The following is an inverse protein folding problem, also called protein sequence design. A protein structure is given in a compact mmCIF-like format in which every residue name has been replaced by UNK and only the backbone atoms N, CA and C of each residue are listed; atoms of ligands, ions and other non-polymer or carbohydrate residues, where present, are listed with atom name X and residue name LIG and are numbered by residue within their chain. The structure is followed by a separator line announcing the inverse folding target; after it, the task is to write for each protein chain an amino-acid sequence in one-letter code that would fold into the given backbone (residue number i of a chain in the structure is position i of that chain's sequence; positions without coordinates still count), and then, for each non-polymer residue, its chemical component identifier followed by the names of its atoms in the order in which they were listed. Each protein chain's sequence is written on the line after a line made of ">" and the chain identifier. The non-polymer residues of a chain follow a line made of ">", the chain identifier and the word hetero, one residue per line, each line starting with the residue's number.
data_IF_025322877517
#
_entry.id   IF_025322877517
#
_cell.length_a   1.000
_cell.length_b   1.000
_cell.length_c   1.000
_cell.angle_alpha   90.00
_cell.angle_beta   90.00
_cell.angle_gamma   90.00
#
_symmetry.space_group_name_H-M   'P 1'
#
loop_
_entity.id
_entity.type
_entity.pdbx_description
1 polymer ?
#
# COMPACT_ATOMS: atom_id res chain seq x y z
N UNK A 1 -1.76 -14.84 1.06
CA UNK A 1 -0.78 -13.71 0.02
C UNK A 1 0.30 -14.61 -0.76
N UNK A 2 0.31 -14.45 -1.90
CA UNK A 2 0.69 -15.75 -2.93
C UNK A 2 2.56 -15.62 -2.28
N UNK A 3 3.05 -16.52 -2.54
CA UNK A 3 4.95 -16.58 -2.26
C UNK A 3 5.18 -16.37 -3.37
N UNK A 4 6.48 -15.69 -3.57
CA UNK A 4 6.77 -15.14 -5.40
C UNK A 4 8.23 -15.60 -4.96
N UNK A 5 8.34 -16.62 -6.24
CA UNK A 5 10.04 -17.20 -6.14
C UNK A 5 10.91 -16.12 -6.85
N UNK A 6 11.29 -14.94 -6.10
CA UNK A 6 12.23 -13.86 -7.38
C UNK A 6 13.60 -13.19 -6.77
N UNK A 7 14.67 -14.31 -5.43
CA UNK A 7 15.64 -13.59 -4.93
C UNK A 7 16.19 -14.85 -5.40
N UNK A 8 17.94 -15.24 -5.76
CA UNK A 8 18.60 -16.02 -5.55
C UNK A 8 19.30 -15.58 -4.82
N UNK A 9 19.92 -17.01 -3.78
CA UNK A 9 21.25 -16.73 -2.79
C UNK A 9 22.13 -16.16 -3.81
N UNK A 10 23.72 -16.22 -2.34
CA UNK A 10 25.24 -16.18 -3.68
C UNK A 10 25.07 -17.58 -4.33
N UNK A 11 24.77 -18.67 -3.94
CA UNK A 11 25.08 -19.64 -4.37
C UNK A 11 23.65 -20.21 -5.92
N UNK A 12 23.17 -19.45 -5.95
CA UNK A 12 22.28 -19.56 -7.10
C UNK A 12 20.84 -19.83 -6.66
N UNK A 13 20.66 -20.31 -5.18
CA UNK A 13 19.28 -20.90 -4.88
C UNK A 13 18.80 -20.43 -4.50
N UNK A 14 17.09 -20.75 -5.42
CA UNK A 14 15.86 -20.03 -5.77
C UNK A 14 15.74 -19.34 -3.72
N UNK A 15 14.98 -18.62 -3.60
CA UNK A 15 14.34 -18.28 -2.44
C UNK A 15 13.11 -17.46 -2.26
N UNK A 16 12.07 -18.57 -1.65
CA UNK A 16 10.57 -18.13 -1.22
C UNK A 16 10.37 -16.85 -0.17
N UNK A 17 9.51 -16.02 -0.94
CA UNK A 17 9.11 -14.92 0.10
C UNK A 17 7.61 -14.87 0.00
N UNK A 18 7.07 -13.69 1.27
CA UNK A 18 6.33 -13.40 1.71
C UNK A 18 5.75 -11.98 1.76
N UNK A 19 4.96 -11.06 1.03
CA UNK A 19 4.82 -9.93 1.43
C UNK A 19 3.69 -9.85 1.85
N UNK A 20 4.14 -9.23 3.24
CA UNK A 20 2.51 -8.74 3.99
C UNK A 20 2.73 -7.46 4.31
N UNK A 21 0.85 -6.65 4.49
CA UNK A 21 0.86 -5.46 4.34
C UNK A 21 0.33 -5.44 5.88
N UNK A 22 0.59 -4.78 7.06
CA UNK A 22 -0.14 -4.40 7.79
C UNK A 22 -1.38 -2.60 7.84
N UNK A 23 -2.10 -2.54 7.99
CA UNK A 23 -3.62 -1.82 7.93
C UNK A 23 -2.81 -0.65 8.98
N UNK A 24 -2.83 0.57 8.44
CA UNK A 24 -3.19 1.82 9.13
C UNK A 24 -4.62 1.80 9.58
N UNK A 25 -5.10 2.33 11.24
CA UNK A 25 -6.07 2.38 11.78
C UNK A 25 -5.99 3.77 12.10
N UNK A 26 -5.61 4.23 12.51
CA UNK A 26 -5.68 5.48 13.41
C UNK A 26 -5.39 6.79 11.56
N UNK A 27 -6.41 7.69 12.09
CA UNK A 27 -6.02 8.97 11.34
C UNK A 27 -5.39 10.17 11.89
N UNK A 28 -4.66 10.39 10.84
CA UNK A 28 -3.51 11.51 10.62
C UNK A 28 -2.30 11.00 11.90
N UNK A 29 -2.02 10.03 11.82
CA UNK A 29 -0.57 9.02 12.32
C UNK A 29 -0.98 9.52 13.97
N UNK A 30 -1.93 9.01 14.31
CA UNK A 30 -2.27 8.93 15.88
C UNK A 30 -1.70 7.48 16.03
N UNK A 31 -1.51 6.43 15.21
CA UNK A 31 -0.47 5.01 15.40
C UNK A 31 0.75 4.67 15.44
N UNK A 32 1.87 4.25 15.81
CA UNK A 32 2.69 3.16 15.09
C UNK A 32 2.38 3.10 13.94
N UNK A 33 3.27 3.73 13.38
CA UNK A 33 3.53 2.96 11.21
C UNK A 33 3.09 1.80 10.75
N UNK A 34 2.07 1.71 9.98
CA UNK A 34 1.68 0.60 9.20
C UNK A 34 3.36 0.06 8.33
N UNK A 35 3.74 -0.82 7.76
CA UNK A 35 4.47 -0.98 6.60
C UNK A 35 4.10 -2.17 6.02
N UNK A 36 4.79 -2.72 4.76
CA UNK A 36 4.83 -3.41 4.02
C UNK A 36 6.32 -4.46 4.62
N UNK A 37 5.95 -5.52 4.98
CA UNK A 37 6.56 -6.52 5.26
C UNK A 37 7.50 -7.70 4.11
N UNK A 38 8.58 -7.75 3.81
CA UNK A 38 8.80 -8.92 3.31
C UNK A 38 9.61 -9.79 3.99
N UNK A 39 8.94 -11.01 3.80
CA UNK A 39 9.68 -12.13 5.13
C UNK A 39 10.19 -13.22 4.07
N UNK A 40 11.41 -13.40 3.76
CA UNK A 40 11.66 -14.80 3.21
C UNK A 40 11.04 -16.71 4.45
N UNK A 41 10.50 -17.05 3.66
CA UNK A 41 9.87 -18.08 4.17
C UNK A 41 10.44 -19.72 3.19
N UNK A 42 11.76 -19.10 2.63
CA UNK A 42 12.42 -20.40 2.07
C UNK A 42 13.09 -21.74 2.68
N UNK A 43 12.86 -21.61 4.50
CA UNK A 43 12.72 -22.11 5.83
C UNK A 43 11.53 -21.90 6.54
N UNK A 44 10.23 -23.13 5.99
CA UNK A 44 8.99 -22.42 6.62
C UNK A 44 8.29 -22.46 8.09
N UNK A 45 9.74 -23.30 8.45
CA UNK A 45 9.98 -22.97 10.35
C UNK A 45 10.22 -22.04 10.94
N UNK A 46 11.24 -21.19 10.02
CA UNK A 46 11.95 -20.24 10.33
C UNK A 46 12.01 -19.30 9.67
N UNK A 47 11.21 -18.20 9.25
CA UNK A 47 10.45 -17.28 8.73
C UNK A 47 11.64 -16.04 9.20
N UNK A 48 11.95 -15.23 8.38
CA UNK A 48 13.04 -13.91 8.81
C UNK A 48 12.75 -12.98 8.06
N UNK A 49 12.06 -11.85 8.57
CA UNK A 49 11.96 -10.53 7.72
C UNK A 49 13.18 -10.02 7.34
N UNK A 50 13.36 -9.82 6.17
CA UNK A 50 15.00 -9.47 5.52
C UNK A 50 14.31 -7.93 4.98
N UNK A 51 13.59 -7.14 4.67
CA UNK A 51 12.83 -5.42 4.52
C UNK A 51 11.26 -5.27 4.66
N UNK A 52 11.33 -3.52 4.84
CA UNK A 52 10.47 -3.78 5.35
C UNK A 52 10.22 -2.28 3.99
N UNK A 53 8.50 -1.91 3.47
CA UNK A 53 8.80 -0.75 2.52
C UNK A 53 7.34 0.08 3.48
N UNK A 54 7.81 1.48 3.38
CA UNK A 54 6.62 2.40 3.16
C UNK A 54 6.64 3.51 2.93
N UNK A 55 5.93 4.40 2.49
CA UNK A 55 6.08 5.93 1.46
C UNK A 55 6.51 6.75 2.57
N UNK A 56 7.43 7.55 2.15
CA UNK A 56 7.72 8.54 3.51
C UNK A 56 6.48 9.73 3.44
N UNK A 57 6.54 10.31 4.94
CA UNK A 57 6.04 11.44 4.85
C UNK A 57 5.54 12.63 4.89
N UNK A 58 7.24 12.99 5.24
CA UNK A 58 7.40 14.07 4.49
C UNK A 58 7.32 15.17 3.06
N UNK A 59 7.44 14.36 1.76
CA UNK A 59 7.73 14.83 0.82
C UNK A 59 5.85 15.13 0.61
N UNK A 60 5.10 14.68 1.43
CA UNK A 60 3.49 14.85 1.27
C UNK A 60 2.91 15.44 2.32
N UNK A 61 3.17 15.33 3.17
CA UNK A 61 2.83 16.05 4.31
C UNK A 61 1.31 15.22 4.70
N UNK A 62 1.42 14.07 4.52
CA UNK A 62 0.53 12.84 4.63
C UNK A 62 -0.51 13.07 6.26
N UNK A 63 0.45 13.23 7.02
CA UNK A 63 -0.54 12.87 8.50
C UNK A 63 -0.98 14.63 8.82
N UNK A 64 -0.92 15.58 8.35
CA UNK A 64 -1.67 17.17 8.16
C UNK A 64 -2.99 16.95 7.40
N UNK A 65 -2.95 15.91 6.14
CA UNK A 65 -3.99 15.84 4.94
C UNK A 65 -5.45 15.39 5.76
N UNK A 66 -5.49 15.13 6.88
CA UNK A 66 -6.22 13.86 7.00
C UNK A 66 -6.49 12.78 6.93
N UNK A 67 -7.25 12.06 7.35
CA UNK A 67 -7.80 10.56 7.17
C UNK A 67 -6.44 9.65 7.62
N UNK A 68 -6.19 8.33 6.91
CA UNK A 68 -5.08 7.86 7.65
C UNK A 68 -3.88 7.73 6.23
N UNK A 69 -2.90 7.35 6.94
CA UNK A 69 -1.70 7.08 6.20
C UNK A 69 -1.05 6.69 6.67
N UNK A 70 -0.55 5.29 5.85
CA UNK A 70 -0.27 4.23 6.03
C UNK A 70 -0.42 2.88 4.81
N UNK A 71 0.09 1.51 4.83
CA UNK A 71 -0.33 0.78 4.03
C UNK A 71 -1.68 -0.20 4.52
N UNK A 72 -2.76 0.00 3.39
CA UNK A 72 -3.78 -1.14 3.71
C UNK A 72 -3.74 -2.76 2.94
N UNK A 73 -3.56 -2.55 1.52
CA UNK A 73 -3.80 -3.83 0.77
C UNK A 73 -2.55 -4.00 -0.45
N UNK A 74 -2.18 -5.34 -0.79
CA UNK A 74 -1.71 -5.10 -2.12
C UNK A 74 -1.96 -5.71 -2.73
N UNK A 75 -1.98 -5.79 -4.41
CA UNK A 75 -2.51 -6.25 -5.29
C UNK A 75 -2.38 -7.56 -5.18
N UNK A 76 -3.82 -8.65 -5.52
CA UNK A 76 -3.61 -9.93 -5.09
C UNK A 76 -3.65 -10.46 -6.53
N UNK A 77 -3.75 -10.19 -7.71
CA UNK A 77 -3.71 -10.70 -9.18
C UNK A 77 -2.24 -10.79 -8.95
N UNK A 78 -1.96 -11.93 -9.75
CA UNK A 78 -0.09 -11.81 -10.32
C UNK A 78 -0.16 -12.32 -11.64
N UNK A 79 -0.75 -10.56 -12.38
CA UNK A 79 -0.35 -10.81 -13.77
C UNK A 79 1.08 -11.29 -14.30
N UNK A 80 1.55 -11.78 -15.51
CA UNK A 80 2.78 -11.60 -16.04
C UNK A 80 3.23 -10.78 -16.11
N UNK A 81 2.57 -9.22 -16.48
CA UNK A 81 3.21 -8.08 -16.69
C UNK A 81 4.19 -7.62 -15.32
N UNK A 82 3.63 -7.91 -14.41
CA UNK A 82 3.93 -6.92 -13.26
C UNK A 82 4.80 -8.22 -12.23
N UNK A 83 4.55 -9.68 -12.30
CA UNK A 83 4.69 -10.93 -11.53
C UNK A 83 6.36 -10.56 -10.99
N UNK A 84 6.87 -10.56 -9.89
CA UNK A 84 7.98 -10.51 -9.54
C UNK A 84 8.90 -9.31 -9.84
N UNK A 85 8.10 -8.51 -10.54
CA UNK A 85 9.38 -7.24 -10.92
C UNK A 85 8.31 -6.34 -9.94
N UNK A 86 7.44 -6.01 -10.10
CA UNK A 86 6.63 -5.06 -9.07
C UNK A 86 5.16 -5.26 -8.51
N UNK A 87 4.99 -4.62 -7.24
CA UNK A 87 3.66 -4.96 -6.53
C UNK A 87 3.33 -3.53 -6.42
N UNK A 88 1.97 -3.75 -6.32
CA UNK A 88 1.22 -2.16 -5.97
C UNK A 88 0.30 -2.50 -4.28
N UNK A 89 0.80 -0.96 -3.91
CA UNK A 89 -0.15 -0.96 -2.45
C UNK A 89 -0.59 0.15 -2.27
N UNK A 90 -2.01 -0.21 -2.12
CA UNK A 90 -2.67 0.93 -1.20
C UNK A 90 -1.85 1.68 -0.28
N UNK A 91 -1.90 3.03 -0.09
CA UNK A 91 -1.61 3.49 1.20
C UNK A 91 -2.48 4.79 1.43
N UNK A 92 -3.67 4.08 2.14
CA UNK A 92 -4.59 5.95 2.10
C UNK A 92 -4.98 7.00 1.53
N UNK A 93 -4.29 7.86 2.21
CA UNK A 93 -4.25 9.55 1.74
C UNK A 93 -3.49 9.35 0.68
N UNK A 94 -1.92 8.47 0.82
CA UNK A 94 -0.82 8.57 -0.11
C UNK A 94 -0.80 7.56 -1.30
N UNK A 95 -2.38 7.52 -1.32
CA UNK A 95 -3.01 6.85 -2.71
C UNK A 95 -2.48 5.32 -2.91
N UNK A 96 -1.71 5.00 -4.48
CA UNK A 96 -1.59 3.86 -4.68
C UNK A 96 0.12 4.20 -5.06
N UNK A 97 0.64 2.68 -4.62
CA UNK A 97 2.23 3.27 -4.66
C UNK A 97 2.76 1.78 -5.84
N UNK A 98 3.43 1.81 -6.36
CA UNK A 98 4.68 1.07 -7.30
C UNK A 98 5.51 0.78 -6.88
N UNK A 99 6.13 -0.37 -5.94
CA UNK A 99 6.99 -0.74 -5.66
C UNK A 99 8.00 -2.15 -6.24
N UNK A 100 9.18 -1.48 -6.97
CA UNK A 100 10.31 -2.65 -7.37
C UNK A 100 10.30 -3.63 -6.53
N UNK A 101 9.82 -4.75 -6.74
CA UNK A 101 10.08 -5.71 -5.97
C UNK A 101 11.29 -6.94 -6.18
N UNK A 102 12.19 -6.54 -7.50
CA UNK A 102 12.85 -7.71 -7.97
C UNK A 102 14.22 -8.04 -6.60
N UNK A 103 14.61 -6.91 -6.03
CA UNK A 103 15.18 -7.30 -5.08
C UNK A 103 14.59 -7.44 -3.57
N UNK A 104 13.97 -8.04 -3.48
CA UNK A 104 12.98 -8.24 -1.85
C UNK A 104 13.93 -7.61 -0.31
N UNK A 105 15.07 -7.59 -0.86
CA UNK A 105 16.26 -7.12 0.16
C UNK A 105 15.90 -5.55 0.31
N UNK A 106 15.60 -5.06 -1.07
CA UNK A 106 15.87 -3.40 -1.05
C UNK A 106 14.52 -2.92 -1.64
N UNK A 107 13.40 -3.45 -1.44
CA UNK A 107 12.57 -2.95 -2.35
C UNK A 107 12.16 -1.36 -2.29
N UNK A 108 12.20 -1.21 -3.44
CA UNK A 108 12.00 0.41 -3.91
C UNK A 108 10.74 0.84 -4.83
N UNK A 109 10.43 1.74 -4.04
CA UNK A 109 9.07 3.04 -4.74
C UNK A 109 9.57 3.21 -6.12
N UNK A 110 8.84 3.44 -7.29
CA UNK A 110 8.81 3.45 -8.86
C UNK A 110 8.19 4.57 -9.33
N UNK A 111 7.20 4.42 -8.92
CA UNK A 111 5.93 5.59 -9.27
C UNK A 111 4.78 5.59 -8.09
N UNK A 112 3.98 6.73 -8.21
CA UNK A 112 2.76 6.34 -7.34
C UNK A 112 1.57 7.25 -8.17
N UNK A 113 0.38 7.13 -7.38
CA UNK A 113 -0.80 7.91 -7.98
C UNK A 113 -1.62 7.99 -7.01
N UNK A 114 -1.89 9.31 -6.64
CA UNK A 114 -2.84 10.09 -5.84
C UNK A 114 -3.62 10.88 -6.26
N UNK A 115 -5.45 10.40 -5.98
CA UNK A 115 -6.20 10.58 -6.77
C UNK A 115 -6.55 12.13 -5.74
N UNK A 116 -7.23 13.13 -7.20
CA UNK A 116 -7.67 14.42 -6.66
C UNK A 116 -8.57 14.12 -5.86
N UNK A 117 -8.84 15.03 -4.58
CA UNK A 117 -10.58 15.03 -4.09
C UNK A 117 -11.80 15.68 -4.81
N UNK A 118 -12.82 14.70 -3.99
CA UNK A 118 -13.96 15.06 -5.00
C UNK A 118 -14.97 15.41 -4.11
N UNK A 119 -16.33 15.88 -5.19
CA UNK A 119 -17.44 16.46 -3.76
C UNK A 119 -17.88 14.85 -2.89
N UNK A 120 -17.51 14.15 -3.69
CA UNK A 120 -18.15 12.90 -2.74
C UNK A 120 -16.58 11.93 -2.05
N UNK A 121 -15.74 12.66 -2.13
CA UNK A 121 -14.64 12.43 -1.58
C UNK A 121 -14.78 12.42 0.50
N UNK A 122 -14.99 10.78 1.27
CA UNK A 122 -15.37 11.27 2.71
C UNK A 122 -14.87 12.08 3.62
N UNK A 123 -14.92 12.82 5.23
CA UNK A 123 -14.64 13.20 5.22
C UNK A 123 -14.02 12.44 6.50
N UNK A 124 -12.66 12.45 7.34
CA UNK A 124 -11.78 11.65 8.29
C UNK A 124 -12.04 12.76 9.24
N UNK A 125 -12.37 11.93 10.28
CA UNK A 125 -12.19 13.41 11.64
C UNK A 125 -11.14 12.76 12.51
N UNK A 126 -10.51 13.60 13.66
CA UNK A 126 -9.94 13.44 14.35
C UNK A 126 -10.01 13.69 15.82
N UNK A 127 -10.17 13.46 16.80
CA UNK A 127 -10.33 13.81 18.34
C UNK A 127 -9.33 13.71 18.83
N UNK A 128 -8.06 14.97 19.04
CA UNK A 128 -7.60 14.88 20.08
C UNK A 128 -7.94 15.42 21.63
N UNK A 129 -7.86 14.74 22.73
CA UNK A 129 -8.08 15.07 24.09
C UNK A 129 -9.63 15.50 24.52
N UNK A 130 -10.09 16.06 24.75
CA UNK A 130 -11.17 16.53 25.47
C UNK A 130 -12.28 17.65 24.24
N UNK A 131 -11.22 18.19 23.43
CA UNK A 131 -11.69 18.93 22.03
C UNK A 131 -12.75 18.38 21.23
N UNK A 132 -13.66 19.23 20.43
CA UNK A 132 -13.99 18.82 19.47
C UNK A 132 -13.60 18.29 18.34
N UNK A 133 -14.24 17.35 17.67
CA UNK A 133 -13.54 16.40 16.17
C UNK A 133 -13.29 17.48 15.52
N UNK A 134 -11.98 17.24 14.83
CA UNK A 134 -11.26 17.83 13.39
C UNK A 134 -11.39 17.48 12.28
N UNK A 135 -12.58 17.58 11.36
CA UNK A 135 -12.92 16.33 10.26
C UNK A 135 -12.26 17.21 8.94
N UNK A 136 -11.49 16.40 7.81
CA UNK A 136 -11.04 16.78 6.28
C UNK A 136 -11.69 15.67 5.64
N UNK A 137 -11.61 16.70 4.46
CA UNK A 137 -11.69 15.71 3.38
C UNK A 137 -10.52 15.22 2.96
N UNK A 138 -10.29 13.83 2.97
CA UNK A 138 -9.36 13.00 2.43
C UNK A 138 -9.42 11.63 1.81
N UNK A 139 -8.64 11.80 0.71
CA UNK A 139 -8.42 10.62 0.03
C UNK A 139 -8.04 9.23 1.12
N UNK A 140 -8.55 8.46 0.62
CA UNK A 140 -8.65 6.67 1.55
C UNK A 140 -8.68 5.86 0.51
N UNK A 141 -7.33 5.48 -0.35
CA UNK A 141 -7.25 4.43 -1.40
C UNK A 141 -7.02 3.02 0.04
N UNK A 142 -8.01 2.22 -0.81
CA UNK A 142 -8.49 0.64 0.21
C UNK A 142 -7.58 -0.22 0.00
N UNK A 143 -8.38 -0.54 -1.93
CA UNK A 143 -7.58 -1.73 -2.73
C UNK A 143 -6.93 -1.37 -3.69
N UNK A 144 -6.43 -1.97 -3.81
CA UNK A 144 -5.26 -1.72 -5.29
C UNK A 144 -5.52 -3.37 -5.90
N UNK A 145 -5.97 -3.60 -7.71
CA UNK A 145 -5.67 -4.70 -7.91
C UNK A 145 -5.44 -4.05 -9.65
N UNK A 146 -4.99 -5.00 -10.30
CA UNK A 146 -3.97 -5.26 -11.83
C UNK A 146 -4.78 -6.01 -12.80
N UNK A 147 -4.88 -5.79 -13.97
CA UNK A 147 -5.30 -6.69 -14.75
C UNK A 147 -4.46 -7.43 -15.92
N UNK A 148 -4.76 -8.48 -16.31
CA UNK A 148 -3.55 -8.87 -17.32
C UNK A 148 -3.36 -8.15 -18.69
N UNK A 149 -3.87 -7.03 -19.13
CA UNK A 149 -3.40 -5.49 -19.99
C UNK A 149 -2.51 -4.45 -19.01
N UNK A 150 -2.64 -4.87 -17.97
CA UNK A 150 -1.75 -3.43 -17.21
C UNK A 150 -2.19 -2.45 -16.23
N UNK A 151 -3.76 -2.71 -16.38
CA UNK A 151 -4.15 -1.82 -16.17
C UNK A 151 -4.78 -1.82 -14.47
N UNK A 152 -4.46 -0.80 -13.34
CA UNK A 152 -4.17 -0.77 -12.12
C UNK A 152 -5.76 -0.31 -11.92
N UNK A 153 -6.45 -0.93 -10.72
CA UNK A 153 -7.70 -0.39 -10.64
C UNK A 153 -7.51 -0.17 -8.83
N UNK A 154 -7.51 1.17 -8.25
CA UNK A 154 -8.05 1.60 -7.01
C UNK A 154 -9.18 1.79 -6.43
N UNK A 155 -9.72 1.03 -5.34
CA UNK A 155 -10.65 1.06 -4.67
C UNK A 155 -10.56 2.68 -3.42
N UNK A 156 -11.43 3.45 -3.86
CA UNK A 156 -11.74 4.49 -2.70
C UNK A 156 -13.25 4.36 -2.19
N UNK A 157 -13.47 4.64 -0.66
CA UNK A 157 -14.62 5.11 -0.23
C UNK A 157 -14.90 5.80 -0.46
N UNK A 158 -16.40 5.81 -0.90
CA UNK A 158 -17.22 7.25 -1.09
C UNK A 158 -18.64 7.60 -0.54
N UNK A 159 -19.26 8.36 -0.19
CA UNK A 159 -20.31 8.60 0.14
C UNK A 159 -21.59 8.48 -0.79
N UNK A 160 -21.60 8.45 -2.20
CA UNK A 160 -22.05 7.93 -3.12
C UNK A 160 -22.61 6.69 -3.58
N UNK A 161 -23.58 5.94 -4.11
CA UNK A 161 -24.02 4.68 -3.75
C UNK A 161 -23.15 4.43 -5.14
N UNK A 162 -22.04 5.06 -6.31
CA UNK A 162 -21.60 4.58 -7.26
C UNK A 162 -20.09 3.61 -6.81
N UNK A 163 -19.78 2.99 -7.71
CA UNK A 163 -18.75 1.80 -7.42
C UNK A 163 -17.59 2.69 -7.87
N UNK A 164 -16.79 3.20 -6.55
CA UNK A 164 -15.87 4.33 -6.88
C UNK A 164 -14.08 3.74 -7.06
N UNK A 165 -14.69 2.67 -7.95
CA UNK A 165 -13.18 2.65 -9.06
C UNK A 165 -12.78 3.35 -9.88
N UNK A 166 -11.82 3.91 -9.92
CA UNK A 166 -11.22 4.69 -11.27
C UNK A 166 -9.96 3.64 -11.78
N UNK A 167 -9.69 3.46 -13.17
CA UNK A 167 -8.74 2.72 -13.62
C UNK A 167 -7.77 3.87 -14.38
N UNK A 168 -6.43 3.32 -14.58
CA UNK A 168 -5.43 3.92 -14.91
C UNK A 168 -4.34 3.68 -15.97
N UNK A 169 -3.87 4.04 -16.70
CA UNK A 169 -3.02 3.30 -17.87
C UNK A 169 -1.49 3.90 -17.78
#
# INVERSE_FOLDING_TARGET
>A
MPIAEFAKDKIGKVRDFVVITDEEIANECQEARQMVWFVDVTVEKHPVSVATWGAHESPGDFCSRGGRFGTHASNENMTPIYYKRLMFFSHFNAGVRAVDIRDPYHPKEVAYFIPSVTANTDKRCVKLGSGEPRCKVAIQTNNVEVDDRGYIYGSMPSTAPTPGCTSWS
#
